data_IF_438671706217
#
_entry.id   IF_438671706217
#
_cell.length_a   1.000
_cell.length_b   1.000
_cell.length_c   1.000
_cell.angle_alpha   90.00
_cell.angle_beta   90.00
_cell.angle_gamma   90.00
#
_symmetry.space_group_name_H-M   'P 1'
#
loop_
_entity.id
_entity.type
_entity.pdbx_description
1 polymer ?
#
# COMPACT_ATOMS: atom_id res chain seq x y z
N UNK A 1 -1.98 16.45 -8.84
CA UNK A 1 -1.26 18.13 -8.30
C UNK A 1 -1.25 17.93 -6.58
N UNK A 2 -1.75 17.50 -5.83
CA UNK A 2 -1.60 17.42 -4.47
C UNK A 2 -1.77 16.30 -4.15
N UNK A 3 -2.70 15.50 -4.11
CA UNK A 3 -2.22 13.91 -3.70
C UNK A 3 -3.21 12.65 -4.48
N UNK A 4 -2.77 11.58 -4.01
CA UNK A 4 -3.09 10.47 -4.91
C UNK A 4 -3.65 9.71 -3.81
N UNK A 5 -5.21 8.91 -3.66
CA UNK A 5 -4.99 7.74 -2.25
C UNK A 5 -5.64 6.60 -3.67
N UNK A 6 -5.00 5.43 -3.78
CA UNK A 6 -5.21 4.16 -3.90
C UNK A 6 -5.70 2.93 -2.92
N UNK A 7 -6.41 2.44 -3.19
CA UNK A 7 -6.83 0.95 -2.88
C UNK A 7 -6.69 0.12 -3.80
N UNK A 8 -5.69 -0.74 -3.58
CA UNK A 8 -5.12 -1.80 -4.41
C UNK A 8 -4.75 -3.31 -3.96
N UNK A 9 -5.89 -4.65 -4.10
CA UNK A 9 -5.09 -5.48 -4.05
C UNK A 9 -3.55 -5.99 -4.25
N UNK A 10 -2.97 -5.68 -5.03
CA UNK A 10 -1.63 -5.58 -5.67
C UNK A 10 -0.94 -4.19 -6.19
N UNK A 11 0.28 -4.56 -5.77
CA UNK A 11 1.30 -3.16 -6.40
C UNK A 11 3.03 -3.51 -6.79
N UNK A 12 2.38 -4.11 -7.97
CA UNK A 12 3.71 -4.07 -8.69
C UNK A 12 3.87 -3.82 -9.73
N UNK A 13 5.17 -3.46 -10.89
CA UNK A 13 5.21 -2.24 -11.71
C UNK A 13 6.81 -2.26 -11.91
N UNK A 14 7.04 -1.45 -13.19
CA UNK A 14 8.04 -0.70 -13.39
C UNK A 14 9.05 -1.74 -13.18
N UNK A 15 9.62 -2.96 -13.47
CA UNK A 15 10.58 -3.85 -13.15
C UNK A 15 12.26 -2.91 -13.91
N UNK A 16 11.66 -2.37 -14.91
CA UNK A 16 13.10 -2.03 -15.34
C UNK A 16 13.49 -1.02 -14.91
N UNK A 17 13.23 -0.42 -13.06
CA UNK A 17 13.82 0.54 -12.26
C UNK A 17 14.41 -0.51 -10.80
N UNK A 18 14.07 -1.63 -11.01
CA UNK A 18 14.72 -2.55 -10.08
C UNK A 18 16.08 -2.87 -10.16
N UNK A 19 16.58 -2.77 -9.31
CA UNK A 19 18.06 -3.14 -8.87
C UNK A 19 18.28 -4.69 -9.17
N UNK A 20 18.68 -4.90 -10.02
CA UNK A 20 19.54 -6.77 -10.28
C UNK A 20 19.87 -7.05 -9.31
N UNK A 21 19.75 -8.37 -9.25
CA UNK A 21 20.26 -9.36 -8.01
C UNK A 21 21.59 -10.25 -8.54
N UNK A 22 22.21 -10.69 -7.86
CA UNK A 22 23.44 -11.52 -7.57
C UNK A 22 23.20 -12.80 -9.02
N UNK A 23 22.93 -12.30 -10.06
CA UNK A 23 22.33 -13.46 -11.43
C UNK A 23 21.25 -14.41 -11.14
N UNK A 24 20.48 -13.82 -10.15
CA UNK A 24 19.20 -15.11 -10.11
C UNK A 24 18.65 -14.66 -10.72
N UNK A 25 17.81 -13.25 -11.20
CA UNK A 25 17.03 -13.11 -11.97
C UNK A 25 17.68 -11.10 -12.34
N UNK A 26 17.05 -10.81 -13.99
CA UNK A 26 17.11 -9.65 -14.05
C UNK A 26 15.88 -8.88 -14.23
N UNK A 27 15.90 -7.46 -13.74
CA UNK A 27 14.43 -6.46 -14.04
C UNK A 27 14.18 -7.05 -15.55
N UNK A 28 14.91 -6.92 -16.52
CA UNK A 28 14.48 -7.34 -17.62
C UNK A 28 13.70 -8.69 -18.45
N UNK A 29 13.67 -9.53 -17.87
CA UNK A 29 13.23 -10.69 -18.35
C UNK A 29 11.90 -11.13 -17.25
N UNK A 30 11.52 -10.07 -16.29
CA UNK A 30 10.48 -10.09 -15.28
C UNK A 30 9.29 -9.95 -16.43
N UNK A 31 9.48 -9.11 -16.97
CA UNK A 31 8.52 -8.49 -17.79
C UNK A 31 7.46 -7.54 -17.48
N UNK A 32 7.44 -7.10 -15.88
CA UNK A 32 6.45 -6.22 -15.13
C UNK A 32 6.70 -4.94 -15.87
N UNK A 33 5.85 -4.41 -17.00
CA UNK A 33 6.21 -3.00 -17.78
C UNK A 33 5.40 -1.73 -17.47
N UNK A 34 4.30 -1.78 -16.37
CA UNK A 34 3.23 -1.41 -16.37
C UNK A 34 3.82 -0.34 -15.22
N UNK A 35 3.70 1.23 -16.06
CA UNK A 35 4.37 2.44 -15.52
C UNK A 35 4.07 2.96 -14.16
N UNK A 36 2.83 2.15 -13.61
CA UNK A 36 1.71 3.05 -13.00
C UNK A 36 3.07 2.93 -11.42
N UNK A 37 3.65 2.32 -11.01
CA UNK A 37 4.60 2.49 -9.98
C UNK A 37 5.75 3.65 -10.51
N UNK A 38 6.24 3.76 -11.23
CA UNK A 38 7.30 4.56 -12.25
C UNK A 38 6.98 6.11 -12.03
N UNK A 39 5.22 5.91 -12.43
CA UNK A 39 4.63 7.24 -12.72
C UNK A 39 4.32 8.46 -11.33
N UNK A 40 4.10 7.29 -10.14
CA UNK A 40 3.98 7.85 -9.17
C UNK A 40 4.91 8.35 -8.06
N UNK A 41 6.22 7.31 -8.65
CA UNK A 41 7.42 8.28 -7.94
C UNK A 41 8.01 9.66 -8.50
N UNK A 42 8.14 9.08 -10.12
CA UNK A 42 8.12 10.49 -11.16
C UNK A 42 7.50 11.77 -10.67
N UNK A 43 6.06 11.53 -10.31
CA UNK A 43 5.59 12.51 -9.90
C UNK A 43 5.39 13.29 -8.49
N UNK A 44 5.84 12.42 -7.41
CA UNK A 44 6.47 12.42 -6.10
C UNK A 44 7.57 13.56 -6.21
N UNK A 45 8.74 13.04 -6.86
CA UNK A 45 10.06 13.94 -6.99
C UNK A 45 9.97 14.57 -8.09
N UNK A 46 9.20 14.81 -9.28
CA UNK A 46 8.93 15.98 -9.73
C UNK A 46 8.72 17.40 -9.03
N UNK A 47 7.06 16.59 -7.62
CA UNK A 47 6.86 17.66 -6.82
C UNK A 47 7.85 18.18 -5.51
N UNK A 48 8.67 17.26 -5.49
CA UNK A 48 9.87 17.58 -4.84
C UNK A 48 11.13 18.80 -5.11
N UNK A 49 11.27 18.89 -6.79
CA UNK A 49 12.04 19.39 -7.14
C UNK A 49 11.43 21.07 -7.73
N UNK A 50 10.21 21.00 -7.33
CA UNK A 50 9.53 22.21 -7.66
C UNK A 50 9.00 22.81 -6.29
N UNK A 51 9.64 21.88 -5.18
CA UNK A 51 9.20 22.92 -3.80
C UNK A 51 7.95 22.72 -3.60
N UNK A 52 6.91 21.90 -3.79
CA UNK A 52 5.42 21.58 -3.66
C UNK A 52 5.14 20.79 -3.47
N UNK A 53 4.18 20.94 -2.15
CA UNK A 53 3.48 19.71 -1.16
C UNK A 53 2.51 18.58 -2.32
N UNK A 54 3.29 17.18 -2.28
CA UNK A 54 2.36 16.37 -2.75
C UNK A 54 2.34 14.72 -1.94
N UNK A 55 1.23 14.39 -1.57
CA UNK A 55 1.48 13.12 -1.04
C UNK A 55 0.71 11.73 -1.83
N UNK A 56 1.44 10.58 -2.10
CA UNK A 56 0.66 9.32 -2.51
C UNK A 56 0.33 8.67 -1.58
N UNK A 57 -0.79 7.78 -0.86
CA UNK A 57 -1.73 7.16 -0.44
C UNK A 57 -1.80 5.73 -1.04
N UNK A 58 -0.89 4.50 -0.46
CA UNK A 58 -1.41 3.08 -1.03
C UNK A 58 -1.76 2.51 0.16
N UNK A 59 -3.16 1.99 0.15
CA UNK A 59 -3.97 0.83 0.87
C UNK A 59 -3.60 -0.57 -0.19
N UNK A 60 -3.46 -1.43 0.93
CA UNK A 60 -3.22 -3.16 0.08
C UNK A 60 -3.05 -3.84 1.37
N UNK A 61 -3.94 -5.52 0.13
CA UNK A 61 -3.62 -6.26 1.71
C UNK A 61 -2.19 -6.77 2.62
N UNK A 62 -2.28 -7.26 3.52
CA UNK A 62 -0.93 -7.30 4.39
C UNK A 62 -0.44 -8.79 3.31
N UNK A 63 -1.11 -9.58 3.43
CA UNK A 63 -0.53 -10.60 1.90
C UNK A 63 -1.77 -10.52 1.18
N UNK A 64 -1.41 -11.30 -0.59
CA UNK A 64 -2.00 -11.34 -1.46
C UNK A 64 -3.16 -12.77 -0.84
N UNK A 65 -4.54 -12.80 -1.26
CA UNK A 65 -5.29 -13.94 -1.05
C UNK A 65 -4.73 -15.34 -1.45
N UNK A 66 -4.72 -16.12 -0.43
CA UNK A 66 -3.74 -17.26 -0.24
C UNK A 66 -3.41 -17.87 0.91
N UNK A 67 -2.57 -18.89 0.61
CA UNK A 67 -1.37 -19.19 2.01
C UNK A 67 -0.04 -18.51 1.61
N UNK A 68 0.29 -17.69 2.08
CA UNK A 68 1.49 -16.33 1.88
C UNK A 68 2.78 -17.22 2.24
N UNK A 69 2.94 -18.48 2.33
CA UNK A 69 3.86 -19.35 2.53
C UNK A 69 4.38 -19.80 1.35
N UNK A 70 3.30 -20.34 0.33
CA UNK A 70 3.61 -20.80 -0.88
C UNK A 70 4.56 -20.32 -1.62
N UNK A 71 5.06 -20.95 -2.73
CA UNK A 71 5.91 -20.50 -4.04
C UNK A 71 5.47 -18.89 -4.86
N UNK A 72 4.39 -19.06 -5.04
CA UNK A 72 3.45 -18.20 -6.17
C UNK A 72 3.61 -16.61 -5.34
N UNK A 73 3.05 -16.66 -4.11
CA UNK A 73 2.71 -15.72 -3.47
C UNK A 73 3.89 -15.19 -2.53
N UNK A 74 4.75 -16.10 -1.87
CA UNK A 74 6.10 -15.20 -1.84
C UNK A 74 6.86 -14.59 -3.16
N UNK A 75 6.91 -15.32 -4.74
CA UNK A 75 7.32 -14.09 -5.68
C UNK A 75 6.49 -13.00 -5.61
N UNK A 76 5.14 -13.07 -5.74
CA UNK A 76 4.26 -11.90 -5.52
C UNK A 76 4.78 -10.61 -4.83
N UNK A 77 5.11 -10.99 -3.45
CA UNK A 77 5.36 -10.02 -2.42
C UNK A 77 6.85 -9.87 -2.97
N UNK A 78 7.68 -10.42 -3.64
CA UNK A 78 9.65 -10.40 -3.39
C UNK A 78 9.14 -9.27 -4.56
N UNK A 79 8.24 -9.44 -5.90
CA UNK A 79 7.92 -8.31 -6.82
C UNK A 79 7.60 -6.76 -6.56
N UNK A 80 6.36 -7.37 -5.64
CA UNK A 80 5.92 -5.80 -4.48
C UNK A 80 7.09 -4.97 -3.91
N UNK A 81 7.30 -6.08 -3.18
CA UNK A 81 9.04 -5.33 -2.06
C UNK A 81 10.10 -4.85 -3.51
N UNK A 82 10.49 -5.13 -4.62
CA UNK A 82 11.31 -4.63 -4.88
C UNK A 82 10.76 -3.33 -6.03
N UNK A 83 9.46 -3.48 -6.43
CA UNK A 83 8.92 -2.26 -7.03
C UNK A 83 8.79 -1.14 -6.01
N UNK A 84 8.59 -1.51 -4.06
CA UNK A 84 8.51 -0.17 -3.48
C UNK A 84 9.83 0.19 -3.16
N UNK A 85 10.78 -0.84 -3.12
CA UNK A 85 12.39 -0.49 -2.72
C UNK A 85 12.93 0.44 -3.62
N UNK A 86 12.59 0.24 -5.36
CA UNK A 86 13.16 1.81 -6.10
C UNK A 86 12.24 2.73 -6.30
N UNK A 87 11.21 2.66 -5.76
CA UNK A 87 10.07 3.90 -5.44
C UNK A 87 10.91 5.14 -4.28
N UNK A 88 11.20 4.79 -3.13
CA UNK A 88 11.65 5.00 -1.51
C UNK A 88 13.27 5.56 -2.30
N UNK A 89 13.95 4.71 -2.84
CA UNK A 89 15.40 5.20 -2.92
C UNK A 89 15.85 6.47 -3.87
N UNK A 90 14.61 6.30 -5.05
CA UNK A 90 14.86 7.74 -5.44
C UNK A 90 13.73 9.02 -5.86
N UNK A 91 13.06 8.94 -4.47
CA UNK A 91 12.31 10.27 -3.81
C UNK A 91 13.72 10.38 -2.50
N UNK A 92 14.02 9.26 -2.22
CA UNK A 92 15.07 9.92 -1.06
C UNK A 92 16.04 10.50 -1.70
N UNK A 93 16.61 9.93 -2.67
CA UNK A 93 17.66 10.66 -3.70
C UNK A 93 17.58 12.26 -3.63
N UNK A 94 15.65 12.84 -4.36
CA UNK A 94 15.39 13.88 -4.97
C UNK A 94 15.37 14.77 -3.98
N UNK A 95 14.90 14.22 -2.24
CA UNK A 95 14.99 14.43 -1.17
C UNK A 95 16.28 15.53 -1.17
N UNK A 96 17.26 14.07 -0.85
CA UNK A 96 19.04 14.64 -0.57
C UNK A 96 19.53 15.41 -1.70
N UNK A 97 18.90 15.31 -3.14
CA UNK A 97 19.54 16.31 -4.38
C UNK A 97 19.15 17.96 -4.02
N UNK A 98 17.86 17.57 -3.32
CA UNK A 98 17.39 19.20 -3.26
C UNK A 98 17.35 19.78 -1.67
N UNK A 99 18.46 19.16 -0.71
CA UNK A 99 18.48 19.28 0.95
C UNK A 99 17.54 19.41 1.27
N UNK A 100 16.14 19.14 1.26
CA UNK A 100 15.10 19.30 2.18
C UNK A 100 15.33 18.52 3.30
N UNK A 101 14.86 19.03 4.67
CA UNK A 101 14.49 18.14 5.83
C UNK A 101 13.75 17.89 6.01
N UNK A 102 12.92 16.24 4.70
CA UNK A 102 12.23 15.85 4.87
C UNK A 102 12.35 14.26 4.94
N UNK A 103 11.35 13.12 5.28
CA UNK A 103 11.09 11.78 5.23
C UNK A 103 10.53 11.52 3.92
N UNK A 104 11.40 10.22 2.99
CA UNK A 104 10.07 9.54 2.33
C UNK A 104 9.01 9.30 2.71
N UNK A 105 8.39 9.24 3.81
CA UNK A 105 6.93 8.74 4.55
C UNK A 105 6.30 10.14 4.04
N UNK A 106 7.26 11.39 4.36
CA UNK A 106 5.92 12.33 3.90
C UNK A 106 5.64 12.80 2.83
N UNK A 107 6.01 11.94 1.44
CA UNK A 107 5.62 11.92 0.65
C UNK A 107 4.98 10.48 -0.26
N UNK A 108 5.24 9.42 0.43
CA UNK A 108 4.76 8.11 -0.52
C UNK A 108 4.48 7.30 0.75
N UNK A 109 3.08 6.70 1.33
CA UNK A 109 2.85 6.10 1.79
C UNK A 109 2.08 4.51 1.95
N UNK A 110 2.78 3.26 2.79
CA UNK A 110 1.71 2.27 2.03
C UNK A 110 1.68 1.59 3.25
N UNK A 111 -0.34 1.29 3.20
CA UNK A 111 -0.68 0.84 4.42
C UNK A 111 -1.62 -0.92 4.51
N UNK A 112 -2.32 -1.52 5.58
CA UNK A 112 -2.99 -2.31 5.13
C UNK A 112 -4.44 -2.24 5.96
N UNK A 113 -5.24 -3.19 6.14
CA UNK A 113 -6.34 -2.91 6.94
C UNK A 113 -6.19 -4.12 7.96
N UNK A 114 -6.27 -3.88 9.01
CA UNK A 114 -6.18 -4.89 10.09
C UNK A 114 -7.56 -4.59 11.01
N UNK A 115 -7.71 -6.16 11.71
CA UNK A 115 -8.62 -5.86 12.52
C UNK A 115 -8.19 -6.87 14.03
N UNK A 116 -8.79 -6.53 14.92
CA UNK A 116 -8.43 -7.36 16.33
C UNK A 116 -9.58 -7.24 17.13
N UNK A 117 -9.94 -8.53 17.62
CA UNK A 117 -11.27 -8.61 18.15
C UNK A 117 -10.63 -8.72 19.58
N UNK A 118 -11.77 -8.19 20.58
CA UNK A 118 -11.30 -8.23 21.89
C UNK A 118 -11.80 -9.53 22.59
N UNK A 119 -10.79 -10.09 23.46
CA UNK A 119 -11.26 -11.35 24.04
C UNK A 119 -12.58 -11.30 24.74
N UNK A 120 -12.91 -12.98 23.90
CA UNK A 120 -14.00 -13.33 24.36
C UNK A 120 -14.52 -14.80 24.14
N UNK A 121 -15.58 -15.36 24.77
CA UNK A 121 -15.69 -16.30 25.23
C UNK A 121 -15.87 -17.31 23.79
N UNK A 122 -15.50 -17.50 22.52
CA UNK A 122 -15.38 -18.09 21.85
C UNK A 122 -14.61 -19.35 21.71
N UNK A 123 -15.21 -20.33 22.45
CA UNK A 123 -14.55 -21.52 22.37
C UNK A 123 -14.01 -22.41 21.12
N UNK A 124 -13.11 -23.01 21.28
CA UNK A 124 -11.99 -23.15 19.84
C UNK A 124 -12.79 -24.84 19.77
N UNK A 125 -12.86 -24.93 18.60
CA UNK A 125 -13.64 -25.69 17.76
C UNK A 125 -12.74 -26.87 17.88
N UNK A 126 -12.77 -28.34 18.22
CA UNK A 126 -12.22 -29.39 18.66
C UNK A 126 -11.23 -29.90 17.21
N UNK A 127 -11.46 -29.55 16.39
CA UNK A 127 -11.06 -29.98 14.95
C UNK A 127 -10.15 -28.34 14.69
N UNK A 128 -9.69 -27.62 15.04
CA UNK A 128 -9.19 -26.53 14.49
C UNK A 128 -7.61 -26.54 14.27
N UNK A 129 -7.23 -26.54 13.00
CA UNK A 129 -5.92 -26.30 12.37
C UNK A 129 -5.14 -25.93 12.96
N UNK A 130 -3.88 -25.83 13.15
CA UNK A 130 -2.99 -24.95 13.91
C UNK A 130 -2.71 -23.64 13.83
N UNK A 131 -3.06 -23.07 12.43
CA UNK A 131 -3.01 -22.02 11.71
C UNK A 131 -4.65 -21.28 12.40
N UNK A 132 -5.41 -21.77 12.62
CA UNK A 132 -7.07 -21.31 13.02
C UNK A 132 -6.15 -20.95 14.75
N UNK A 133 -5.64 -22.20 15.49
CA UNK A 133 -5.49 -22.09 16.63
C UNK A 133 -4.93 -20.63 16.58
N UNK A 134 -3.44 -20.12 16.21
CA UNK A 134 -2.78 -18.76 16.53
C UNK A 134 -3.92 -17.85 15.67
N UNK A 135 -3.89 -17.81 15.32
CA UNK A 135 -5.15 -16.73 14.63
C UNK A 135 -6.51 -16.47 15.77
N UNK A 136 -6.99 -17.40 16.35
CA UNK A 136 -7.99 -17.24 17.50
C UNK A 136 -7.03 -17.13 18.95
N UNK A 137 -5.79 -16.96 19.19
CA UNK A 137 -4.69 -17.00 19.86
C UNK A 137 -4.74 -15.20 20.18
N UNK A 138 -4.37 -15.31 18.93
CA UNK A 138 -4.34 -13.56 18.43
C UNK A 138 -5.35 -12.66 18.60
N UNK A 139 -6.40 -13.38 17.61
CA UNK A 139 -7.52 -12.75 17.44
C UNK A 139 -7.23 -11.56 16.22
N UNK A 140 -6.37 -11.41 15.58
CA UNK A 140 -6.38 -10.64 14.48
C UNK A 140 -6.32 -11.15 13.55
N UNK A 141 -6.63 -10.64 12.49
CA UNK A 141 -6.79 -10.84 11.02
C UNK A 141 -6.94 -9.85 10.31
N UNK A 142 -5.78 -10.15 8.63
CA UNK A 142 -6.32 -8.40 7.82
C UNK A 142 -7.62 -8.71 7.63
N UNK A 143 -8.21 -7.22 7.33
CA UNK A 143 -9.53 -6.66 6.48
C UNK A 143 -8.91 -7.10 5.15
N UNK A 144 -9.24 -7.79 4.34
CA UNK A 144 -8.44 -7.90 2.45
C UNK A 144 -8.93 -6.75 1.76
N UNK A 145 -8.16 -6.04 1.23
CA UNK A 145 -8.20 -5.12 0.45
C UNK A 145 -7.92 -5.70 -1.14
N UNK A 146 -9.09 -5.85 -1.21
CA UNK A 146 -9.77 -6.26 -3.02
C UNK A 146 -10.22 -5.10 -3.93
N UNK A 147 -10.15 -4.08 -3.38
CA UNK A 147 -10.00 -2.40 -4.54
C UNK A 147 -9.02 -2.45 -5.18
N UNK A 148 -9.88 -1.66 -6.33
CA UNK A 148 -9.42 -1.39 -7.22
C UNK A 148 -9.08 -0.21 -7.44
N UNK A 149 -8.99 0.77 -6.84
CA UNK A 149 -9.31 2.20 -6.62
C UNK A 149 -8.25 3.19 -6.93
N UNK A 150 -8.09 4.61 -7.20
CA UNK A 150 -7.30 5.55 -7.33
C UNK A 150 -8.06 6.90 -7.10
N UNK A 151 -8.12 7.78 -6.38
CA UNK A 151 -8.14 8.94 -6.05
C UNK A 151 -7.44 9.98 -6.06
N UNK A 152 -7.46 10.85 -7.39
CA UNK A 152 -6.56 11.85 -7.57
C UNK A 152 -7.22 13.33 -7.42
N UNK A 153 -6.44 14.31 -6.33
CA UNK A 153 -6.92 15.44 -6.40
C UNK A 153 -8.47 15.42 -5.69
N UNK A 154 -9.41 14.60 -5.14
CA UNK A 154 -10.50 14.91 -4.89
C UNK A 154 -11.65 14.92 -6.68
N UNK A 155 -10.72 15.07 -7.14
CA UNK A 155 -11.58 15.65 -8.25
C UNK A 155 -12.18 14.22 -9.38
N UNK A 156 -11.05 13.00 -9.35
CA UNK A 156 -11.20 12.04 -10.41
C UNK A 156 -10.90 10.73 -9.68
N UNK A 157 -11.70 9.77 -9.93
CA UNK A 157 -11.74 8.58 -9.32
C UNK A 157 -11.59 7.32 -10.55
N UNK A 158 -11.26 6.67 -10.41
CA UNK A 158 -10.83 5.42 -11.02
C UNK A 158 -11.68 4.19 -10.29
N UNK A 159 -12.10 3.29 -10.81
CA UNK A 159 -12.89 2.01 -9.88
C UNK A 159 -12.97 1.02 -11.04
N UNK A 160 -12.51 -0.12 -10.54
CA UNK A 160 -12.66 -1.02 -11.63
C UNK A 160 -12.13 -2.67 -11.37
N UNK A 161 -11.69 -3.25 -11.96
CA UNK A 161 -11.18 -4.86 -11.46
C UNK A 161 -9.74 -4.96 -11.74
N UNK A 162 -9.25 -3.76 -12.70
CA UNK A 162 -7.68 -3.96 -12.83
C UNK A 162 -6.77 -3.21 -11.82
N UNK A 163 -6.36 -4.73 -11.23
CA UNK A 163 -4.83 -4.68 -10.32
C UNK A 163 -3.72 -3.37 -11.03
N UNK A 164 -3.22 -2.93 -9.87
CA UNK A 164 -1.73 -2.40 -10.26
C UNK A 164 -0.66 -3.75 -10.21
N UNK A 165 -0.79 -4.14 -11.76
CA UNK A 165 0.18 -5.47 -11.67
C UNK A 165 0.13 -5.63 -13.14
N UNK A 166 0.79 -6.31 -13.92
CA UNK A 166 0.82 -6.22 -15.23
C UNK A 166 -0.18 -7.46 -15.81
N UNK A 167 -0.23 -8.20 -14.96
CA UNK A 167 -1.38 -9.21 -15.92
C UNK A 167 -3.23 -8.48 -15.85
N UNK A 168 -3.06 -7.15 -15.17
CA UNK A 168 -4.15 -6.56 -15.28
C UNK A 168 -4.25 -5.31 -16.47
N UNK A 169 -2.98 -4.65 -16.36
CA UNK A 169 -2.37 -3.37 -16.82
C UNK A 169 -1.76 -3.69 -18.18
N UNK A 170 -1.53 -5.15 -18.57
CA UNK A 170 -0.92 -5.07 -19.86
C UNK A 170 -1.80 -5.54 -21.35
N UNK A 171 -3.01 -5.46 -21.08
CA UNK A 171 -4.37 -5.24 -22.27
C UNK A 171 -4.03 -6.39 -23.10
N UNK A 172 -3.46 -7.53 -22.63
CA UNK A 172 -3.13 -8.72 -23.96
C UNK A 172 -3.28 -10.17 -22.50
N UNK A 173 -3.52 -9.95 -21.30
CA UNK A 173 -3.53 -10.80 -20.46
C UNK A 173 -4.93 -11.22 -19.81
N UNK A 174 -4.82 -10.46 -18.13
CA UNK A 174 -6.71 -10.64 -18.10
C UNK A 174 -7.24 -9.33 -18.56
N UNK A 175 -8.90 -9.54 -18.80
CA UNK A 175 -9.11 -8.74 -19.60
C UNK A 175 -10.18 -7.72 -18.25
N UNK A 176 -9.74 -6.70 -18.58
CA UNK A 176 -10.47 -6.03 -17.13
C UNK A 176 -11.20 -4.75 -17.76
N UNK A 177 -11.96 -4.13 -16.72
CA UNK A 177 -12.73 -2.96 -17.18
C UNK A 177 -12.89 -1.76 -15.76
N UNK A 178 -12.47 -0.61 -16.13
CA UNK A 178 -12.72 0.62 -15.17
C UNK A 178 -13.39 1.62 -15.69
N UNK A 179 -13.53 2.31 -14.68
CA UNK A 179 -14.41 3.54 -15.17
C UNK A 179 -13.87 4.61 -14.66
N UNK A 180 -13.56 5.76 -15.29
CA UNK A 180 -13.09 7.00 -14.31
C UNK A 180 -14.36 8.23 -14.85
N UNK A 181 -14.67 8.53 -13.38
CA UNK A 181 -15.55 9.60 -12.92
C UNK A 181 -14.86 11.01 -12.45
N UNK A 182 -15.41 12.00 -12.91
CA UNK A 182 -15.53 13.29 -12.42
C UNK A 182 -16.43 13.97 -12.19
N UNK A 183 -17.00 15.55 -11.55
CA UNK A 183 -17.86 16.24 -11.38
C UNK A 183 -17.30 17.27 -12.35
N UNK A 184 -18.06 17.86 -13.42
CA UNK A 184 -17.84 18.94 -13.96
C UNK A 184 -17.73 20.20 -13.00
N UNK A 185 -18.26 20.29 -11.97
CA UNK A 185 -18.67 21.56 -11.25
C UNK A 185 -17.57 21.67 -9.81
N UNK A 186 -17.36 20.40 -9.76
CA UNK A 186 -16.58 19.88 -8.64
C UNK A 186 -14.73 19.97 -9.42
N UNK A 187 -14.51 20.54 -10.44
CA UNK A 187 -13.11 21.15 -10.92
C UNK A 187 -12.74 22.01 -10.28
N UNK A 188 -11.20 21.35 -9.71
CA UNK A 188 -9.73 22.75 -9.12
C UNK A 188 -10.19 24.03 -9.83
N UNK A 189 -10.15 23.77 -11.09
CA UNK A 189 -10.26 25.48 -12.47
C UNK A 189 -11.33 26.07 -12.07
N UNK A 190 -12.35 25.35 -11.80
CA UNK A 190 -13.53 26.47 -11.54
C UNK A 190 -13.77 26.46 -10.41
N UNK A 191 -13.42 26.10 -9.09
CA UNK A 191 -13.04 26.30 -7.96
C UNK A 191 -11.96 27.30 -7.58
N UNK A 192 -11.13 27.71 -7.90
CA UNK A 192 -10.39 29.15 -7.81
C UNK A 192 -9.14 28.43 -7.12
N UNK A 193 -8.74 26.86 -7.54
CA UNK A 193 -7.86 26.30 -6.96
C UNK A 193 -7.58 25.12 -5.91
N UNK A 194 -9.01 25.73 -5.27
CA UNK A 194 -9.17 24.78 -3.92
C UNK A 194 -9.58 23.43 -4.10
N UNK A 195 -8.85 22.32 -3.61
CA UNK A 195 -9.69 21.19 -3.74
C UNK A 195 -11.00 20.65 -3.73
N UNK A 196 -11.94 20.26 -3.96
CA UNK A 196 -13.16 19.90 -4.47
C UNK A 196 -13.82 19.04 -3.60
N UNK A 197 -14.99 19.20 -2.71
CA UNK A 197 -15.93 19.72 -1.84
C UNK A 197 -17.53 18.29 -2.85
N UNK A 198 -16.87 17.91 -3.89
CA UNK A 198 -17.77 16.89 -4.43
C UNK A 198 -17.89 15.23 -3.54
N UNK A 199 -18.72 14.46 -4.76
CA UNK A 199 -19.10 13.64 -4.21
C UNK A 199 -17.75 12.37 -4.00
N UNK A 200 -16.71 12.91 -4.80
CA UNK A 200 -15.66 12.43 -4.99
C UNK A 200 -14.82 12.15 -3.40
N UNK A 201 -14.66 13.61 -3.44
CA UNK A 201 -14.70 13.67 -1.66
C UNK A 201 -14.67 13.46 -0.41
N UNK A 202 -15.90 13.47 -1.10
CA UNK A 202 -17.16 12.36 0.52
C UNK A 202 -17.05 11.17 0.47
N UNK A 203 -16.96 10.59 -0.79
CA UNK A 203 -16.59 9.36 -0.75
C UNK A 203 -14.98 8.95 0.09
N UNK A 204 -14.11 9.81 0.01
CA UNK A 204 -13.17 9.18 0.12
C UNK A 204 -12.69 9.53 1.35
N UNK A 205 -13.15 11.13 2.12
CA UNK A 205 -13.58 11.17 3.56
C UNK A 205 -14.84 9.69 4.34
N UNK A 206 -15.75 9.20 3.19
CA UNK A 206 -16.05 8.27 3.91
C UNK A 206 -15.33 6.91 4.06
N UNK A 207 -14.61 6.40 3.51
CA UNK A 207 -13.32 5.38 3.26
C UNK A 207 -12.23 5.59 4.69
N UNK A 208 -11.29 7.07 4.58
CA UNK A 208 -10.85 7.33 5.53
C UNK A 208 -11.70 7.42 7.23
N UNK A 209 -12.71 7.68 7.51
CA UNK A 209 -13.86 7.77 8.26
C UNK A 209 -13.90 6.01 8.87
N UNK A 210 -13.96 5.15 7.82
CA UNK A 210 -13.67 4.06 8.16
C UNK A 210 -12.68 3.29 8.46
N UNK A 211 -11.70 3.64 7.84
CA UNK A 211 -10.11 3.22 7.99
C UNK A 211 -9.47 3.57 9.18
N UNK A 212 -9.65 5.07 10.17
CA UNK A 212 -9.37 5.72 11.03
C UNK A 212 -10.05 5.42 11.90
N UNK A 213 -11.22 5.30 12.01
CA UNK A 213 -12.46 5.73 13.22
C UNK A 213 -12.93 6.93 13.10
N UNK A 214 -12.43 7.74 12.41
CA UNK A 214 -12.25 8.97 12.91
C UNK A 214 -12.55 10.33 12.01
N UNK A 215 -13.09 11.25 11.84
CA UNK A 215 -13.50 12.50 11.01
C UNK A 215 -12.42 13.35 11.66
N UNK A 216 -11.61 14.29 10.82
CA UNK A 216 -10.97 15.29 11.20
C UNK A 216 -10.67 16.34 9.96
N UNK A 217 -10.77 17.83 10.49
CA UNK A 217 -10.78 18.94 9.22
C UNK A 217 -9.22 19.10 8.15
N UNK A 218 -8.17 18.05 8.87
CA UNK A 218 -6.96 17.97 8.44
C UNK A 218 -7.58 17.09 7.31
N UNK A 219 -7.80 15.91 7.25
CA UNK A 219 -8.36 15.34 6.11
C UNK A 219 -9.01 16.26 4.81
N UNK A 220 -9.43 17.48 5.32
CA UNK A 220 -10.00 17.82 4.08
C UNK A 220 -8.45 18.68 2.97
N UNK A 221 -7.41 18.60 3.65
CA UNK A 221 -6.10 18.31 2.91
C UNK A 221 -4.79 17.77 3.18
N UNK A 222 -5.34 16.59 2.30
CA UNK A 222 -4.76 15.38 2.26
C UNK A 222 -3.17 15.35 1.71
N UNK A 223 -2.74 16.43 0.93
CA UNK A 223 -1.28 16.77 0.78
C UNK A 223 -0.58 17.43 2.33
N UNK A 224 -1.25 18.16 2.70
CA UNK A 224 -0.37 18.77 3.72
C UNK A 224 0.28 17.78 4.69
N UNK A 225 1.97 18.00 5.11
CA UNK A 225 2.44 17.70 6.16
C UNK A 225 1.57 17.09 7.63
N UNK A 226 0.64 17.78 8.22
CA UNK A 226 -0.07 17.57 9.24
C UNK A 226 -0.83 16.29 8.74
N UNK A 227 -1.27 16.25 8.21
CA UNK A 227 -2.46 15.30 7.19
C UNK A 227 -1.67 14.03 7.64
N UNK A 228 -0.53 13.96 6.79
CA UNK A 228 0.08 12.49 6.44
C UNK A 228 0.59 12.46 7.90
N UNK A 229 1.21 13.13 8.59
CA UNK A 229 1.89 12.46 9.89
C UNK A 229 0.67 12.14 10.70
N UNK A 230 -0.25 13.17 10.74
CA UNK A 230 -1.73 11.84 11.55
C UNK A 230 -2.17 10.85 11.22
N UNK A 231 -2.09 10.67 10.11
CA UNK A 231 -2.52 9.36 9.21
C UNK A 231 -1.23 8.28 9.85
N UNK A 232 0.01 8.61 9.49
CA UNK A 232 0.92 7.49 9.55
C UNK A 232 1.14 7.60 11.46
N UNK A 233 0.75 8.58 12.39
CA UNK A 233 1.07 8.05 13.72
C UNK A 233 -0.34 7.36 14.06
N UNK A 234 -1.39 7.64 13.43
CA UNK A 234 -2.59 6.72 14.02
C UNK A 234 -2.35 5.28 13.66
N UNK A 235 -1.52 4.97 11.77
CA UNK A 235 -1.59 3.91 11.58
C UNK A 235 -0.62 3.20 12.20
N UNK A 236 0.39 3.63 12.61
CA UNK A 236 1.78 2.38 13.17
C UNK A 236 0.90 2.24 15.23
N UNK A 237 0.38 3.19 15.33
CA UNK A 237 -0.31 3.02 16.67
C UNK A 237 -1.34 1.64 16.38
N UNK A 238 -1.81 1.59 15.48
CA UNK A 238 -2.80 0.48 14.95
C UNK A 238 -2.26 -0.92 14.75
N UNK A 239 -0.90 -0.58 13.96
CA UNK A 239 0.10 -1.86 13.70
C UNK A 239 1.05 -2.28 15.14
N UNK A 240 1.18 -1.67 16.13
CA UNK A 240 2.01 -2.02 17.22
C UNK A 240 1.03 -2.81 18.12
N UNK A 241 -0.55 -1.99 18.28
CA UNK A 241 -1.70 -2.90 18.42
C UNK A 241 -1.76 -4.54 18.14
N UNK A 242 -1.59 -4.11 16.93
CA UNK A 242 -2.15 -5.43 15.58
C UNK A 242 -0.82 -7.03 16.23
N UNK A 243 0.21 -6.13 16.24
CA UNK A 243 1.59 -6.70 16.68
C UNK A 243 1.52 -7.27 17.98
N UNK A 244 1.03 -6.91 18.78
CA UNK A 244 1.32 -6.97 20.53
C UNK A 244 0.56 -8.60 21.11
N UNK A 245 1.74 -8.74 21.77
CA UNK A 245 1.19 -9.98 21.94
C UNK A 245 -0.01 -10.16 23.32
N UNK A 246 -0.12 -9.01 23.75
CA UNK A 246 -1.45 -9.09 24.89
C UNK A 246 -2.55 -8.52 23.86
N UNK A 247 -3.60 -9.19 23.32
CA UNK A 247 -5.00 -9.58 22.87
C UNK A 247 -5.64 -7.86 23.40
N UNK A 248 -5.78 -7.01 22.71
CA UNK A 248 -6.31 -5.67 22.40
C UNK A 248 -7.40 -5.43 21.35
N UNK A 249 -8.37 -5.22 21.88
CA UNK A 249 -8.89 -4.85 20.44
C UNK A 249 -8.26 -3.52 19.62
N UNK A 250 -8.18 -3.37 18.24
CA UNK A 250 -7.85 -2.41 16.92
C UNK A 250 -8.82 -1.07 17.38
N UNK A 251 -8.89 0.22 17.67
CA UNK A 251 -9.68 1.17 17.10
C UNK A 251 -9.89 1.97 16.48
N UNK A 252 -9.34 1.23 15.05
CA UNK A 252 -9.94 1.65 13.94
C UNK A 252 -8.89 0.56 12.43
N UNK A 253 -8.98 0.47 11.46
CA UNK A 253 -8.64 -0.51 10.98
C UNK A 253 -7.36 -0.12 10.18
N UNK A 254 -6.71 1.12 9.33
CA UNK A 254 -5.55 1.43 9.12
C UNK A 254 -4.51 1.31 10.11
N UNK A 255 -3.68 0.28 9.26
CA UNK A 255 -2.14 -0.04 9.67
C UNK A 255 -0.88 0.15 8.67
N UNK A 256 0.01 0.82 9.40
CA UNK A 256 1.24 0.96 8.79
C UNK A 256 1.62 -0.31 7.97
N UNK A 257 2.24 -0.46 6.88
CA UNK A 257 2.54 -1.20 6.04
C UNK A 257 3.95 -1.68 6.93
N UNK A 258 4.17 -3.06 7.24
CA UNK A 258 5.08 -3.74 7.57
C UNK A 258 6.48 -3.28 7.37
N UNK A 259 6.85 -2.26 6.86
CA UNK A 259 8.25 -1.87 6.42
C UNK A 259 8.54 -0.50 7.64
N UNK A 260 9.95 -0.86 7.60
CA UNK A 260 10.80 0.35 8.05
C UNK A 260 11.13 0.72 6.87
N UNK A 261 10.98 2.40 6.47
CA UNK A 261 11.79 3.03 5.60
C UNK A 261 12.80 3.92 6.34
N UNK A 262 13.88 3.74 6.21
CA UNK A 262 15.03 4.78 6.25
C UNK A 262 15.17 6.43 5.76
N UNK A 263 15.57 7.26 6.16
CA UNK A 263 16.46 8.45 5.75
C UNK A 263 16.69 8.65 4.02
N UNK A 264 17.53 7.43 3.73
CA UNK A 264 18.46 7.73 2.48
C UNK A 264 17.39 6.23 1.89
N UNK A 265 16.22 6.09 1.88
CA UNK A 265 15.09 5.49 1.34
C UNK A 265 15.36 4.07 1.06
N UNK A 266 16.06 3.46 1.84
CA UNK A 266 16.31 1.79 2.01
C UNK A 266 14.84 1.40 2.55
N UNK A 267 14.32 0.56 2.17
CA UNK A 267 13.42 -0.71 2.44
C UNK A 267 13.52 -1.74 3.21
N UNK A 268 13.56 -2.04 4.62
CA UNK A 268 13.73 -3.33 5.39
C UNK A 268 12.48 -3.72 5.98
N UNK A 269 12.17 -4.83 6.04
CA UNK A 269 10.96 -5.70 6.74
C UNK A 269 10.87 -5.63 8.28
N UNK A 270 10.02 -4.89 8.76
CA UNK A 270 10.36 -4.66 10.32
C UNK A 270 10.46 -6.01 11.34
N UNK A 271 9.59 -7.25 10.31
CA UNK A 271 10.28 -8.86 11.20
C UNK A 271 10.41 -9.28 9.97
N UNK A 272 11.10 -10.42 9.73
CA UNK A 272 11.34 -11.57 8.58
C UNK A 272 9.98 -11.78 8.44
N UNK A 273 9.26 -12.55 8.75
CA UNK A 273 8.05 -13.01 8.37
C UNK A 273 6.39 -12.40 9.05
N UNK A 274 5.71 -12.53 8.42
CA UNK A 274 3.75 -12.02 9.01
C UNK A 274 3.41 -12.34 10.06
N UNK A 275 2.96 -11.69 10.93
CA UNK A 275 2.43 -12.16 12.36
C UNK A 275 1.70 -13.30 12.09
N UNK A 276 1.89 -14.40 13.20
CA UNK A 276 1.37 -15.54 13.25
C UNK A 276 1.37 -16.84 11.79
N UNK A 277 2.54 -16.13 11.32
CA UNK A 277 3.15 -17.16 10.18
C UNK A 277 4.59 -17.30 10.53
N UNK A 278 5.05 -17.21 11.43
CA UNK A 278 6.97 -17.54 11.47
C UNK A 278 7.35 -18.77 11.65
N UNK A 279 6.82 -19.81 11.81
CA UNK A 279 6.60 -21.11 11.42
C UNK A 279 6.81 -21.57 10.24
N UNK A 280 5.82 -20.75 9.54
CA UNK A 280 5.73 -21.32 7.97
C UNK A 280 6.31 -20.46 6.79
N UNK A 281 7.23 -19.25 7.60
CA UNK A 281 8.58 -18.97 6.92
C UNK A 281 7.41 -17.87 5.97
N UNK A 282 6.97 -17.44 6.28
CA UNK A 282 6.00 -16.34 4.96
C UNK A 282 6.80 -15.24 5.28
N UNK A 283 7.80 -14.90 4.08
CA UNK A 283 8.32 -13.45 4.35
C UNK A 283 7.66 -12.54 3.80
N UNK A 284 7.63 -11.24 5.26
CA UNK A 284 7.31 -9.80 4.56
C UNK A 284 7.85 -9.71 3.43
N UNK A 285 9.00 -9.56 2.81
CA UNK A 285 9.64 -9.11 1.54
C UNK A 285 9.46 -9.98 0.55
N UNK A 286 8.72 -11.01 0.91
CA UNK A 286 8.80 -12.17 -0.34
C UNK A 286 10.41 -13.06 -0.42
N UNK A 287 10.11 -13.82 -1.32
CA UNK A 287 11.43 -14.33 -1.89
C UNK A 287 11.12 -14.88 -3.08
N UNK A 288 12.30 -14.67 -4.00
CA UNK A 288 12.02 -15.19 -5.48
C UNK A 288 12.46 -16.43 -5.41
N UNK A 289 11.95 -17.35 -6.66
CA UNK A 289 11.96 -18.53 -6.92
C UNK A 289 11.87 -18.83 -8.27
N UNK A 290 12.73 -19.64 -8.64
CA UNK A 290 12.92 -19.78 -10.27
C UNK A 290 12.03 -20.65 -10.88
N UNK A 291 11.27 -21.56 -10.38
CA UNK A 291 10.02 -22.38 -10.33
C UNK A 291 9.00 -21.71 -11.02
N UNK A 292 8.43 -20.27 -10.48
CA UNK A 292 7.00 -20.25 -11.24
C UNK A 292 7.75 -19.18 -11.74
N UNK A 293 7.25 -18.97 -13.36
CA UNK A 293 8.16 -17.88 -14.65
C UNK A 293 6.78 -16.72 -14.01
N UNK A 294 7.82 -15.76 -14.25
CA UNK A 294 7.58 -14.43 -13.66
C UNK A 294 6.18 -13.86 -14.11
N UNK A 295 5.72 -14.54 -15.61
CA UNK A 295 4.90 -14.36 -16.47
C UNK A 295 3.30 -14.75 -15.33
N UNK A 296 3.53 -15.64 -14.63
CA UNK A 296 2.22 -16.20 -14.13
C UNK A 296 1.90 -15.35 -12.38
N UNK A 297 3.10 -14.25 -11.95
CA UNK A 297 3.07 -14.04 -10.38
C UNK A 297 3.28 -12.17 -10.91
N UNK A 298 3.41 -11.38 -11.90
CA UNK A 298 3.23 -10.26 -12.29
C UNK A 298 2.31 -9.83 -13.06
#
# INVERSE_FOLDING_TARGET
EHFIYIENQYFIGASEHWEDGDGEWNSWNVGTLNLIPAELAAKVIAKIEEGKRFTVYVVMPLHPEGQPETLPLQEVLFWQYKTVQFMYRDIAAAIDRCGLQAHPTDYLNFYFLGQREPPGASTLPSDCVPRQQQQLASRRQMIYVHSKLMIVDDEFLIIGSANINQRSMAGDRDTEIAVVAYQPDYMKAKLGGDLPRGQVSGFRLSLWGEHLGEYQDLFLTPNSLECVRHINLRAEANWLLYVDTKVQPLGSHLCRYPWVISQDGAVRPQKPCFPDLEELSARIKGKSNYVVPSLMTT
#
